data_IF_705562893717
#
_entry.id   IF_705562893717
#
_cell.length_a   1.000
_cell.length_b   1.000
_cell.length_c   1.000
_cell.angle_alpha   90.00
_cell.angle_beta   90.00
_cell.angle_gamma   90.00
#
_symmetry.space_group_name_H-M   'P 1'
#
loop_
_entity.id
_entity.type
_entity.pdbx_description
1 polymer ?
#
# COMPACT_ATOMS: atom_id res chain seq x y z
N UNK A 1 -8.84 -0.55 9.76
CA UNK A 1 -8.22 -0.02 8.50
C UNK A 1 -8.67 0.40 7.42
N UNK A 2 -8.71 1.13 6.70
CA UNK A 2 -9.29 1.31 5.41
C UNK A 2 -8.15 1.90 4.61
N UNK A 3 -8.47 1.89 3.50
CA UNK A 3 -8.03 1.86 2.22
C UNK A 3 -6.71 3.46 2.31
N UNK A 4 -7.48 4.70 3.05
CA UNK A 4 -6.41 5.53 2.87
C UNK A 4 -5.57 5.41 4.01
N UNK A 5 -5.95 4.47 5.35
CA UNK A 5 -5.27 4.56 6.31
C UNK A 5 -4.24 3.89 5.83
N UNK A 6 -4.14 2.48 5.16
CA UNK A 6 -3.08 1.76 4.57
C UNK A 6 -2.36 2.35 3.54
N UNK A 7 -2.98 3.27 2.92
CA UNK A 7 -2.28 4.63 2.28
C UNK A 7 -0.81 5.29 3.08
N UNK A 8 -1.34 5.68 3.89
CA UNK A 8 -0.87 6.90 4.99
C UNK A 8 0.21 5.89 5.76
N UNK A 9 -0.18 4.71 6.17
CA UNK A 9 0.64 3.57 6.63
C UNK A 9 1.82 3.52 5.79
N UNK A 10 1.53 3.03 4.61
CA UNK A 10 2.52 3.12 3.52
C UNK A 10 3.62 4.53 3.53
N UNK A 11 3.16 5.14 3.24
CA UNK A 11 3.55 6.65 2.88
C UNK A 11 4.45 6.85 4.06
N UNK A 12 3.80 7.04 5.66
CA UNK A 12 4.80 7.09 6.36
C UNK A 12 5.76 5.56 6.87
N UNK A 13 5.55 5.02 6.72
CA UNK A 13 6.56 3.45 6.44
C UNK A 13 8.26 4.28 5.70
N UNK A 14 7.83 4.48 4.38
CA UNK A 14 8.39 5.05 3.15
C UNK A 14 8.93 5.95 3.41
N UNK A 15 8.74 7.07 4.39
CA UNK A 15 9.29 8.34 4.62
C UNK A 15 10.36 8.03 5.89
N UNK A 16 10.38 6.77 6.72
CA UNK A 16 10.60 6.58 7.94
C UNK A 16 11.78 5.49 7.49
N UNK A 17 12.09 4.72 6.72
CA UNK A 17 12.34 3.55 6.60
C UNK A 17 13.31 3.95 5.00
N UNK A 18 13.08 5.22 4.22
CA UNK A 18 13.80 5.34 2.49
C UNK A 18 13.82 6.48 2.86
N UNK A 19 13.62 7.53 3.47
CA UNK A 19 13.60 8.92 2.96
C UNK A 19 12.55 9.65 2.34
N UNK A 20 13.18 10.55 1.51
CA UNK A 20 12.52 10.80 -0.18
C UNK A 20 11.13 12.31 0.61
N UNK A 21 10.72 12.30 -0.38
CA UNK A 21 8.96 13.10 -0.27
C UNK A 21 7.87 12.57 -0.13
N UNK A 22 7.23 12.85 0.74
CA UNK A 22 5.79 12.16 0.78
C UNK A 22 5.02 12.15 -0.46
N UNK A 23 5.04 13.30 -1.16
CA UNK A 23 4.25 13.94 -2.37
C UNK A 23 4.84 12.60 -3.37
N UNK A 24 6.28 12.28 -3.33
CA UNK A 24 6.84 11.53 -4.29
C UNK A 24 6.54 9.88 -4.15
N UNK A 25 6.01 9.80 -2.80
CA UNK A 25 5.74 8.11 -2.51
C UNK A 25 4.51 7.99 -2.86
N UNK A 26 3.66 9.03 -2.29
CA UNK A 26 1.83 9.03 -2.75
C UNK A 26 1.96 8.97 -4.53
N UNK A 27 2.86 9.49 -5.52
CA UNK A 27 2.29 9.69 -6.61
C UNK A 27 3.04 7.94 -6.80
N UNK A 28 4.07 7.16 -6.44
CA UNK A 28 4.30 6.13 -7.19
C UNK A 28 3.55 4.97 -6.77
N UNK A 29 3.12 5.08 -5.35
CA UNK A 29 2.25 4.03 -4.84
C UNK A 29 0.61 4.26 -5.55
N UNK A 30 0.66 4.60 -6.20
CA UNK A 30 -1.05 4.94 -6.59
C UNK A 30 -2.22 4.79 -5.82
N UNK A 31 -3.30 4.38 -6.18
CA UNK A 31 -4.18 4.66 -5.23
C UNK A 31 -4.24 3.04 -4.80
N UNK A 32 -4.52 2.70 -3.26
CA UNK A 32 -4.94 1.09 -2.80
C UNK A 32 -6.67 0.95 -3.66
N UNK A 33 -6.84 -0.33 -4.06
CA UNK A 33 -7.61 -0.91 -4.38
C UNK A 33 -7.96 -1.70 -4.08
N UNK A 34 -9.21 -1.87 -3.29
CA UNK A 34 -10.23 -2.84 -2.44
C UNK A 34 -11.49 -3.59 -3.49
N UNK A 35 -11.34 -5.49 -3.07
CA UNK A 35 -11.74 -6.03 -3.70
C UNK A 35 -12.88 -6.93 -2.83
N UNK A 36 -14.14 -7.41 -3.07
CA UNK A 36 -14.94 -8.13 -2.66
C UNK A 36 -14.14 -9.07 -1.94
N UNK A 37 -14.47 -9.13 -0.69
CA UNK A 37 -14.09 -10.32 0.38
C UNK A 37 -15.09 -11.62 -0.05
N UNK A 38 -15.63 -11.63 -0.74
CA UNK A 38 -16.55 -12.94 -0.90
C UNK A 38 -15.78 -13.31 -2.37
N UNK A 39 -14.84 -12.85 -2.99
CA UNK A 39 -13.97 -13.61 -4.13
C UNK A 39 -12.27 -13.48 -3.84
N UNK A 40 -12.05 -12.54 -2.51
CA UNK A 40 -10.89 -12.54 -1.80
C UNK A 40 -11.02 -12.13 -0.38
N UNK A 41 -11.26 -13.65 -0.31
CA UNK A 41 -11.39 -13.65 1.58
C UNK A 41 -9.85 -13.93 2.23
N UNK A 42 -8.54 -14.00 1.72
CA UNK A 42 -7.59 -13.86 2.00
C UNK A 42 -6.80 -12.46 2.02
N UNK A 43 -6.88 -11.70 1.09
CA UNK A 43 -6.28 -10.13 0.82
C UNK A 43 -7.43 -9.48 -0.19
N UNK A 44 -8.22 -8.32 0.49
CA UNK A 44 -8.83 -8.08 0.01
C UNK A 44 -8.70 -6.35 -1.06
N UNK A 45 -7.13 -6.14 -0.94
CA UNK A 45 -6.71 -5.28 -1.69
C UNK A 45 -5.02 -5.68 -1.98
N UNK A 46 -4.94 -4.32 -3.01
CA UNK A 46 -3.81 -4.28 -4.12
C UNK A 46 -3.82 -2.86 -4.67
N UNK A 47 -2.66 -2.73 -4.94
CA UNK A 47 -2.31 -1.30 -5.60
C UNK A 47 -0.75 -1.97 -6.71
N UNK A 48 -0.61 -0.95 -7.74
CA UNK A 48 0.23 -0.84 -8.99
C UNK A 48 1.27 0.09 -8.78
N UNK A 49 2.27 0.21 -8.55
CA UNK A 49 3.52 1.22 -7.73
C UNK A 49 3.79 1.38 -9.68
N UNK A 50 4.38 2.20 -9.69
CA UNK A 50 5.12 3.21 -10.85
C UNK A 50 6.39 3.33 -10.11
N UNK A 51 7.61 3.62 -10.78
CA UNK A 51 8.85 4.21 -10.64
C UNK A 51 10.09 3.46 -11.13
N UNK A 52 11.17 3.50 -11.08
CA UNK A 52 12.06 2.87 -11.23
C UNK A 52 12.06 1.77 -10.37
N UNK A 53 12.87 -0.10 -10.91
CA UNK A 53 12.58 -1.12 -10.40
C UNK A 53 12.58 -1.05 -9.03
N UNK A 54 14.12 -0.26 -8.20
CA UNK A 54 14.35 -0.30 -6.90
C UNK A 54 12.99 0.63 -6.12
N UNK A 55 12.42 1.35 -6.49
CA UNK A 55 11.55 2.32 -6.34
C UNK A 55 10.16 1.18 -6.11
N UNK A 56 9.64 0.10 -7.09
CA UNK A 56 8.88 -0.67 -7.22
C UNK A 56 9.41 -1.74 -6.74
N UNK A 57 9.96 -2.16 -6.29
CA UNK A 57 10.45 -3.40 -5.34
C UNK A 57 10.37 -3.09 -4.06
N UNK A 58 10.72 -1.51 -3.83
CA UNK A 58 10.80 -1.21 -2.16
C UNK A 58 9.44 -1.04 -1.91
N UNK A 59 8.66 -0.50 -2.47
CA UNK A 59 7.46 -0.71 -2.47
C UNK A 59 6.16 -1.95 -2.05
N UNK A 60 6.63 -3.02 -3.23
CA UNK A 60 6.21 -4.48 -3.39
C UNK A 60 6.63 -5.00 -2.16
N UNK A 61 7.36 -4.90 -1.80
CA UNK A 61 8.26 -5.72 -0.62
C UNK A 61 7.51 -4.95 0.90
N UNK A 62 7.43 -4.13 1.14
CA UNK A 62 6.93 -3.34 2.35
C UNK A 62 4.67 -3.83 2.09
N UNK A 63 4.67 -3.34 0.59
CA UNK A 63 3.32 -4.31 0.91
C UNK A 63 2.99 -5.44 0.72
N UNK A 64 3.59 -6.36 0.86
CA UNK A 64 3.63 -7.65 1.41
C UNK A 64 3.86 -8.00 3.02
N UNK A 65 4.83 -6.97 3.05
CA UNK A 65 4.23 -6.97 5.22
C UNK A 65 3.37 -6.64 5.74
N UNK A 66 3.06 -5.35 5.07
CA UNK A 66 1.43 -4.53 5.72
C UNK A 66 0.19 -5.99 5.10
N UNK A 67 0.49 -6.78 4.07
CA UNK A 67 -0.57 -7.64 3.67
C UNK A 67 -0.50 -8.97 4.47
N UNK A 68 0.31 -9.27 5.15
CA UNK A 68 0.35 -10.39 6.54
C UNK A 68 0.38 -9.27 7.53
N UNK A 69 0.15 -8.14 7.81
CA UNK A 69 -0.45 -7.58 8.98
C UNK A 69 -2.05 -6.99 9.19
N UNK A 70 -2.32 -6.43 7.87
CA UNK A 70 -3.67 -6.10 8.12
C UNK A 70 -3.88 -6.83 6.40
N UNK A 71 -4.50 -7.94 5.97
CA UNK A 71 -4.83 -8.44 4.77
C UNK A 71 -6.07 -8.10 4.63
N UNK A 72 -7.33 -7.54 5.39
CA UNK A 72 -8.34 -7.21 5.18
C UNK A 72 -8.67 -5.82 5.65
N UNK A 73 -9.02 -5.20 4.37
CA UNK A 73 -9.68 -3.36 4.80
C UNK A 73 -10.98 -3.84 4.81
N UNK A 74 -11.34 -2.14 5.23
CA UNK A 74 -12.91 -1.98 5.12
C UNK A 74 -12.81 -0.92 3.82
N UNK A 75 -14.21 -0.84 3.47
CA UNK A 75 -14.61 0.55 2.98
C UNK A 75 -13.91 1.80 3.19
N UNK A 76 -13.90 2.63 2.54
CA UNK A 76 -13.71 4.03 2.73
C UNK A 76 -13.90 4.34 4.24
N UNK A 77 -13.51 5.78 4.66
CA UNK A 77 -13.62 6.24 5.82
C UNK A 77 -15.31 7.49 5.30
#
# INVERSE_FOLDING_TARGET
>A
MTADQMTDLLVARLLRDHGGQKHKWRRLLGPVRLYDRATHPHCNWTLDPIGSAVEVETIERLSDELRLAHPILTGPR
#
